data_IF_595579238654
#
_entry.id   IF_595579238654
#
_cell.length_a   1.000
_cell.length_b   1.000
_cell.length_c   1.000
_cell.angle_alpha   90.00
_cell.angle_beta   90.00
_cell.angle_gamma   90.00
#
_symmetry.space_group_name_H-M   'P 1'
#
loop_
_entity.id
_entity.type
_entity.pdbx_description
1 polymer ?
#
# COMPACT_ATOMS: atom_id res chain seq x y z
N UNK A 1 -6.82 25.79 12.34
CA UNK A 1 -5.83 24.98 11.51
C UNK A 1 -5.57 23.95 12.15
N UNK A 2 -6.05 22.25 11.36
CA UNK A 2 -6.03 21.52 11.83
C UNK A 2 -3.95 20.60 11.74
N UNK A 3 -3.62 20.24 13.10
CA UNK A 3 -2.24 20.19 13.09
C UNK A 3 -2.01 18.74 11.59
N UNK A 4 -0.65 18.69 10.74
CA UNK A 4 -0.85 17.65 10.20
C UNK A 4 -0.94 15.95 10.95
N UNK A 5 -1.65 15.10 10.34
CA UNK A 5 -1.74 13.86 10.66
C UNK A 5 -0.13 13.32 10.65
N UNK A 6 0.21 12.58 11.41
CA UNK A 6 1.62 11.51 11.09
C UNK A 6 1.49 10.37 10.27
N UNK A 7 2.22 10.18 9.31
CA UNK A 7 2.46 9.19 8.60
C UNK A 7 2.22 7.87 9.22
N UNK A 8 0.79 6.91 8.46
CA UNK A 8 0.97 5.42 9.35
C UNK A 8 2.25 4.42 9.02
N UNK A 9 3.35 4.68 8.26
CA UNK A 9 4.40 4.09 8.29
C UNK A 9 5.40 5.37 7.96
N UNK A 10 7.01 4.62 7.91
CA UNK A 10 7.95 5.74 7.84
C UNK A 10 9.03 5.18 6.90
N UNK A 11 10.15 6.39 6.38
CA UNK A 11 10.87 6.14 5.05
C UNK A 11 11.47 4.60 5.94
N UNK A 12 11.82 4.55 6.95
CA UNK A 12 12.64 3.58 7.35
C UNK A 12 12.20 2.44 6.91
N UNK A 13 10.63 1.95 7.19
CA UNK A 13 10.00 0.94 6.83
C UNK A 13 10.11 0.47 5.74
N UNK A 14 9.96 1.98 4.30
CA UNK A 14 10.45 1.44 2.86
C UNK A 14 11.67 1.11 2.43
N UNK A 15 12.58 1.73 3.39
CA UNK A 15 14.41 0.92 3.02
C UNK A 15 14.76 -0.47 3.71
N UNK A 16 14.10 -0.94 4.68
CA UNK A 16 13.74 -1.70 5.20
C UNK A 16 13.12 -2.99 4.41
N UNK A 17 12.07 -2.75 3.89
CA UNK A 17 11.35 -3.80 2.72
C UNK A 17 12.61 -4.03 1.46
N UNK A 18 12.76 -2.32 1.26
CA UNK A 18 13.42 -2.46 0.14
C UNK A 18 15.15 -3.24 0.02
N UNK A 19 15.42 -3.49 1.27
CA UNK A 19 17.17 -3.59 1.42
C UNK A 19 17.89 -2.89 0.93
N UNK A 20 17.62 -1.28 0.93
CA UNK A 20 18.33 -0.75 0.38
C UNK A 20 18.31 0.83 1.40
N UNK A 21 19.15 1.85 1.20
CA UNK A 21 19.44 2.88 1.76
C UNK A 21 18.61 4.15 -0.08
N UNK A 22 17.61 4.54 0.34
CA UNK A 22 17.11 5.59 -0.35
C UNK A 22 18.27 6.72 -0.46
N UNK A 23 18.46 7.34 -1.91
CA UNK A 23 18.79 8.48 -2.63
C UNK A 23 18.18 9.59 -2.25
N UNK A 24 18.99 10.77 -1.91
CA UNK A 24 18.47 12.05 -1.61
C UNK A 24 16.77 12.39 -2.43
N UNK A 25 17.11 12.24 -3.70
CA UNK A 25 16.01 12.36 -4.52
C UNK A 25 14.74 11.64 -4.72
N UNK A 26 14.76 10.20 -4.25
CA UNK A 26 13.98 9.31 -3.71
C UNK A 26 13.92 9.12 -2.44
N UNK A 27 13.90 9.83 -1.58
CA UNK A 27 14.04 9.69 -0.38
C UNK A 27 12.57 10.97 0.18
N UNK A 28 12.65 12.45 -0.75
CA UNK A 28 11.71 13.48 -0.95
C UNK A 28 10.36 12.98 -1.87
N UNK A 29 10.34 11.64 -2.70
CA UNK A 29 9.38 10.81 -3.07
C UNK A 29 8.33 10.37 -2.51
N UNK A 30 9.17 9.58 -1.61
CA UNK A 30 9.02 8.41 -0.52
C UNK A 30 8.42 9.04 0.29
N UNK A 31 8.71 9.95 1.04
CA UNK A 31 7.99 10.82 1.79
C UNK A 31 6.46 11.34 0.95
N UNK A 32 6.77 11.66 0.28
CA UNK A 32 5.54 12.56 -0.86
C UNK A 32 4.86 11.11 -0.77
N UNK A 33 4.87 9.85 -1.42
CA UNK A 33 4.08 9.07 -1.16
C UNK A 33 3.72 8.20 -0.37
N UNK A 34 4.20 8.49 0.88
CA UNK A 34 3.79 8.01 2.18
C UNK A 34 2.71 9.04 2.70
N UNK A 35 3.08 10.33 2.18
CA UNK A 35 1.50 11.11 2.97
C UNK A 35 0.63 11.06 2.53
N UNK A 36 0.83 10.60 1.07
CA UNK A 36 -0.63 10.38 -0.29
C UNK A 36 -1.18 9.03 0.34
N UNK A 37 -0.79 8.15 0.27
CA UNK A 37 -0.86 6.66 0.92
C UNK A 37 -1.34 6.74 2.31
N UNK A 38 -1.15 7.42 3.44
CA UNK A 38 -1.74 7.25 4.34
C UNK A 38 -2.89 8.01 4.39
N UNK A 39 -3.18 8.96 4.01
CA UNK A 39 -3.87 10.27 3.86
C UNK A 39 -5.08 9.04 3.33
N UNK A 40 -5.09 8.03 1.66
CA UNK A 40 -5.71 7.50 0.85
C UNK A 40 -6.09 6.36 1.89
N UNK A 41 -5.62 5.65 2.10
CA UNK A 41 -5.82 4.64 3.37
C UNK A 41 -6.88 5.34 4.62
N UNK A 42 -6.65 5.94 5.12
CA UNK A 42 -7.50 6.87 6.01
C UNK A 42 -8.79 6.75 5.26
N UNK A 43 -9.04 7.39 4.15
CA UNK A 43 -10.08 7.66 3.29
C UNK A 43 -11.23 6.60 3.25
N UNK A 44 -10.18 4.89 2.51
CA UNK A 44 -10.27 4.02 2.26
C UNK A 44 -10.95 3.29 3.51
N UNK A 45 -10.61 2.79 5.01
CA UNK A 45 -11.02 2.23 6.10
C UNK A 45 -10.94 3.61 7.26
N UNK A 46 -12.51 3.67 7.41
CA UNK A 46 -12.79 5.05 8.48
C UNK A 46 -12.16 4.46 9.66
N UNK A 47 -12.05 5.44 10.54
CA UNK A 47 -11.51 5.63 11.61
C UNK A 47 -10.51 4.43 11.67
N UNK A 48 -9.14 4.13 11.29
CA UNK A 48 -7.78 3.55 11.19
C UNK A 48 -7.30 4.02 12.32
N UNK A 49 -6.79 5.85 13.03
CA UNK A 49 -6.29 6.12 13.98
C UNK A 49 -6.86 5.46 15.14
N UNK A 50 -8.35 5.91 15.69
CA UNK A 50 -8.95 5.28 16.65
C UNK A 50 -9.12 3.62 17.04
N UNK A 51 -8.72 2.89 15.84
CA UNK A 51 -8.34 1.64 15.96
C UNK A 51 -6.98 0.98 16.38
N UNK A 52 -6.11 2.08 15.60
CA UNK A 52 -4.74 1.50 16.54
C UNK A 52 -4.89 2.30 17.92
N UNK A 53 -5.47 3.18 18.29
CA UNK A 53 -5.28 3.66 19.52
C UNK A 53 -6.14 2.40 20.39
N UNK A 54 -7.00 2.00 19.80
CA UNK A 54 -7.42 0.87 20.62
C UNK A 54 -7.40 -0.27 20.84
N UNK A 55 -6.35 -1.05 20.07
CA UNK A 55 -5.97 -2.12 19.31
C UNK A 55 -6.47 -2.80 18.46
N UNK A 56 -7.40 -2.70 17.95
CA UNK A 56 -8.64 -3.59 17.57
C UNK A 56 -8.22 -3.60 16.28
N UNK A 57 -7.22 -2.78 15.65
CA UNK A 57 -6.24 -2.95 14.47
C UNK A 57 -5.00 -3.32 14.85
N UNK A 58 -4.09 -3.67 14.21
CA UNK A 58 -2.83 -4.41 14.04
C UNK A 58 -1.97 -3.54 13.69
N UNK A 59 -1.42 -2.25 14.09
CA UNK A 59 -0.42 -1.18 13.39
C UNK A 59 0.73 -1.70 12.20
N UNK A 60 1.25 -3.37 12.49
CA UNK A 60 1.99 -3.91 11.88
C UNK A 60 1.48 -4.05 10.32
N UNK A 61 -0.16 -4.77 10.37
CA UNK A 61 -0.78 -4.54 9.39
C UNK A 61 -1.02 -3.50 8.66
N UNK A 62 -1.30 -2.46 8.56
CA UNK A 62 -1.40 -1.06 8.43
C UNK A 62 -0.20 -0.37 7.82
N UNK A 63 1.14 -0.64 8.77
CA UNK A 63 2.22 -0.07 8.11
C UNK A 63 2.74 -1.14 6.59
N UNK A 64 2.49 -2.28 7.01
CA UNK A 64 3.11 -3.30 5.66
C UNK A 64 2.18 -3.28 4.84
N UNK A 65 0.38 -2.73 5.01
CA UNK A 65 -0.07 -2.35 3.41
C UNK A 65 0.26 -0.75 3.04
N UNK A 66 0.88 -0.07 3.93
CA UNK A 66 1.01 1.34 3.15
C UNK A 66 2.55 1.25 2.78
N UNK A 67 3.59 0.34 3.24
CA UNK A 67 4.86 0.50 2.80
C UNK A 67 4.45 -0.42 1.47
N UNK A 68 3.63 -1.35 1.20
CA UNK A 68 4.01 -2.23 0.06
C UNK A 68 2.86 -1.31 -0.87
N UNK A 69 2.22 -0.79 -1.00
CA UNK A 69 1.42 0.40 -2.01
C UNK A 69 2.80 1.56 -2.36
N UNK A 70 3.56 1.95 -0.83
CA UNK A 70 4.38 2.67 -1.33
C UNK A 70 6.06 2.46 -2.38
N UNK A 71 6.21 0.82 -1.52
CA UNK A 71 7.50 0.20 -3.20
C UNK A 71 6.51 0.09 -4.07
N UNK A 72 5.48 -0.24 -4.32
CA UNK A 72 5.17 -0.58 -5.61
C UNK A 72 4.75 0.89 -6.95
N UNK A 73 4.59 2.11 -5.95
CA UNK A 73 4.66 3.21 -6.75
C UNK A 73 5.94 3.91 -6.41
N UNK A 74 6.82 3.27 -6.35
CA UNK A 74 8.45 3.84 -6.14
C UNK A 74 8.87 2.95 -7.34
N UNK A 75 8.50 1.69 -7.40
CA UNK A 75 9.27 0.75 -8.76
C UNK A 75 8.25 1.67 -9.70
N UNK A 76 7.01 1.89 -9.86
CA UNK A 76 7.04 2.35 -11.13
C UNK A 76 7.43 3.90 -11.72
N UNK A 77 7.56 4.52 -10.63
CA UNK A 77 8.24 6.09 -10.95
C UNK A 77 10.26 5.57 -11.60
N UNK A 78 10.61 4.32 -11.37
CA UNK A 78 12.01 3.82 -11.22
C UNK A 78 11.87 3.22 -12.49
N UNK A 79 10.71 2.37 -13.16
CA UNK A 79 10.47 1.70 -14.62
C UNK A 79 10.11 2.97 -15.70
N UNK A 80 9.40 4.26 -15.02
CA UNK A 80 9.31 5.31 -15.99
C UNK A 80 7.51 5.69 -15.93
N UNK A 81 6.67 6.26 -15.92
CA UNK A 81 5.82 6.04 -15.80
C UNK A 81 4.81 6.31 -17.32
N UNK A 82 4.21 5.64 -17.30
CA UNK A 82 3.24 4.25 -18.80
C UNK A 82 4.75 3.84 -19.53
N UNK A 83 5.34 3.44 -18.67
CA UNK A 83 6.08 2.17 -19.41
C UNK A 83 5.39 1.19 -19.46
N UNK A 84 4.79 0.40 -20.38
CA UNK A 84 4.50 -1.04 -20.37
C UNK A 84 5.20 -2.03 -20.41
N UNK A 85 6.28 -2.23 -21.54
CA UNK A 85 7.20 -3.11 -21.21
C UNK A 85 8.38 -2.46 -22.47
N UNK A 86 9.48 -3.25 -21.86
CA UNK A 86 10.66 -3.46 -22.79
C UNK A 86 11.43 -4.36 -23.45
N UNK A 87 11.56 -4.20 -24.84
CA UNK A 87 11.75 -5.39 -25.75
C UNK A 87 13.49 -5.09 -26.59
N UNK A 88 14.18 -5.84 -26.16
CA UNK A 88 15.74 -6.73 -27.04
C UNK A 88 15.42 -7.62 -27.59
N UNK A 89 15.98 -7.75 -28.30
CA UNK A 89 16.01 -8.88 -29.72
C UNK A 89 16.17 -10.48 -28.46
N UNK A 90 17.06 -9.84 -27.55
CA UNK A 90 17.26 -11.25 -26.44
C UNK A 90 16.51 -11.52 -25.67
N UNK A 91 15.82 -10.50 -25.45
CA UNK A 91 14.81 -10.39 -24.13
C UNK A 91 13.76 -9.76 -23.78
N UNK A 92 12.39 -9.79 -23.40
CA UNK A 92 11.12 -9.54 -23.20
C UNK A 92 11.15 -9.22 -21.36
N UNK A 93 11.08 -7.94 -21.18
CA UNK A 93 10.47 -7.95 -19.91
C UNK A 93 8.79 -6.96 -19.48
N UNK A 94 7.97 -7.78 -19.42
CA UNK A 94 6.83 -7.23 -19.31
C UNK A 94 6.75 -6.39 -17.75
N UNK A 95 6.79 -5.11 -17.91
CA UNK A 95 5.99 -4.40 -15.98
C UNK A 95 4.57 -4.75 -16.12
N UNK A 96 4.13 -4.99 -14.64
CA UNK A 96 2.55 -5.15 -14.38
C UNK A 96 2.00 -3.53 -14.87
N UNK A 97 0.53 -3.56 -15.37
CA UNK A 97 0.04 -2.51 -15.51
C UNK A 97 -0.31 -1.11 -14.83
N UNK A 98 0.77 -0.34 -14.84
CA UNK A 98 0.70 0.90 -14.13
C UNK A 98 -0.77 0.97 -14.11
N UNK A 99 -1.92 1.20 -12.56
CA UNK A 99 -3.21 1.54 -12.40
C UNK A 99 -2.89 2.94 -12.83
N UNK A 100 -3.95 3.78 -13.67
CA UNK A 100 -3.54 5.34 -13.68
C UNK A 100 -3.53 6.37 -12.39
N UNK A 101 -3.32 5.28 -11.07
CA UNK A 101 -3.65 6.04 -9.83
C UNK A 101 -1.89 4.97 -9.40
N UNK A 102 -1.06 6.24 -9.53
CA UNK A 102 0.14 5.60 -8.98
C UNK A 102 0.36 5.38 -7.15
N UNK A 103 -0.68 5.61 -6.77
CA UNK A 103 -0.76 4.87 -5.15
C UNK A 103 -2.33 4.35 -5.38
N UNK A 104 -2.18 3.08 -5.08
CA UNK A 104 -3.75 2.16 -5.16
C UNK A 104 -3.31 0.98 -4.11
N UNK A 105 -4.74 0.51 -3.41
CA UNK A 105 -4.84 -0.56 -2.72
C UNK A 105 -5.84 -1.56 -3.31
N UNK A 106 -5.32 -2.44 -3.34
CA UNK A 106 -6.35 -3.39 -3.71
C UNK A 106 -7.20 -4.50 -2.44
N UNK A 107 -8.17 -5.27 -3.32
CA UNK A 107 -9.13 -5.51 -1.89
C UNK A 107 -8.87 -5.98 -1.17
N UNK A 108 -7.78 -7.05 -1.64
CA UNK A 108 -7.30 -7.94 -0.72
C UNK A 108 -6.21 -7.47 0.56
N UNK A 109 -5.28 -6.58 -0.38
CA UNK A 109 -4.60 -5.69 0.92
C UNK A 109 -5.72 -4.47 1.92
N UNK A 110 -7.32 -4.51 1.70
CA UNK A 110 -8.13 -3.90 2.36
C UNK A 110 -8.65 -4.70 3.24
N UNK A 111 -8.78 -5.91 2.54
CA UNK A 111 -9.62 -6.78 3.49
C UNK A 111 -9.31 -7.02 4.84
N UNK A 112 -8.14 -7.48 5.13
CA UNK A 112 -7.55 -7.60 6.45
C UNK A 112 -7.73 -6.47 7.33
N UNK A 113 -7.66 -5.35 6.78
CA UNK A 113 -7.69 -3.95 7.65
C UNK A 113 -9.48 -3.90 8.15
N UNK A 114 -10.58 -4.55 7.43
CA UNK A 114 -12.04 -4.06 7.32
C UNK A 114 -12.74 -5.95 8.31
N UNK A 115 -12.29 -6.25 9.34
CA UNK A 115 -13.29 -7.21 9.84
C UNK A 115 -14.28 -7.88 9.97
N UNK A 116 -15.08 -6.11 9.82
CA UNK A 116 -16.17 -6.12 9.62
C UNK A 116 -16.82 -6.11 8.04
N UNK A 117 -16.09 -6.06 7.26
CA UNK A 117 -16.29 -6.18 5.52
C UNK A 117 -16.47 -7.92 5.32
N UNK A 118 -17.42 -8.35 5.80
CA UNK A 118 -18.32 -9.48 6.26
C UNK A 118 -16.87 -10.59 5.38
N UNK A 119 -17.01 -11.91 6.00
CA UNK A 119 -16.55 -12.59 4.91
C UNK A 119 -17.55 -13.00 3.96
N UNK A 120 -16.90 -12.40 2.62
CA UNK A 120 -17.67 -12.97 1.26
C UNK A 120 -17.09 -14.56 0.84
N UNK A 121 -16.28 -15.09 2.41
CA UNK A 121 -16.09 -16.66 1.89
C UNK A 121 -16.86 -17.41 2.52
N UNK A 122 -18.41 -17.92 1.24
CA UNK A 122 -19.40 -18.63 1.35
C UNK A 122 -18.74 -19.73 2.19
N UNK A 123 -19.18 -19.94 3.65
CA UNK A 123 -19.46 -20.90 4.55
C UNK A 123 -20.50 -22.21 4.59
N UNK A 124 -20.49 -22.72 3.60
CA UNK A 124 -21.18 -24.13 3.34
C UNK A 124 -21.95 -24.26 4.50
N UNK A 125 -23.38 -23.42 4.67
CA UNK A 125 -24.20 -24.71 5.76
C UNK A 125 -24.19 -25.95 5.41
N UNK A 126 -23.87 -26.66 5.97
CA UNK A 126 -24.45 -28.23 5.42
C UNK A 126 -25.63 -28.57 6.48
N UNK A 127 -26.53 -28.47 6.24
CA UNK A 127 -28.35 -28.51 7.07
C UNK A 127 -28.17 -30.34 6.95
N UNK A 128 -27.95 -31.06 8.09
CA UNK A 128 -27.69 -32.57 7.92
C UNK A 128 -29.25 -33.06 8.28
N UNK A 129 -30.30 -33.39 7.61
CA UNK A 129 -31.42 -33.48 7.73
C UNK A 129 -31.79 -35.12 8.37
#
# INVERSE_FOLDING_TARGET
MTAPQPNLAEQSDVEARLGETLAESEAGQVESLLAYASAKLRALVGNIDDRLVDGSLHEQLVRGTVVTAVCRALDALRVGLRVRSEQYPEVSTTYADTDGALVYFTDEELAPLRPDAGSSGGAFTIRIA
#
